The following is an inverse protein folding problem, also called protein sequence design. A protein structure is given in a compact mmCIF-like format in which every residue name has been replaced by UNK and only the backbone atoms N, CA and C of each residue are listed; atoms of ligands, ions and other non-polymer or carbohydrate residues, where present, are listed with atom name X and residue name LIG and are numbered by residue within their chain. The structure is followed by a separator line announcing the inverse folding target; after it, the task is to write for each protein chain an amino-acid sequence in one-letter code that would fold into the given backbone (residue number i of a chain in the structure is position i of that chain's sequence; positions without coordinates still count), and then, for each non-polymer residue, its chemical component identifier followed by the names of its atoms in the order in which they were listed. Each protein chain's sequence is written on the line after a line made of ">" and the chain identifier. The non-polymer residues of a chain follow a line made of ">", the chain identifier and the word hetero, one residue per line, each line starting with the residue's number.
data_IF_536285809118
#
_entry.id   IF_536285809118
#
_cell.length_a   1.000
_cell.length_b   1.000
_cell.length_c   1.000
_cell.angle_alpha   90.00
_cell.angle_beta   90.00
_cell.angle_gamma   90.00
#
_symmetry.space_group_name_H-M   'P 1'
#
loop_
_entity.id
_entity.type
_entity.pdbx_description
1 polymer ?
#
# COMPACT_ATOMS: atom_id res chain seq x y z
N UNK A 1 13.24 -44.42 -79.29
CA UNK A 1 12.80 -44.78 -77.85
C UNK A 1 12.14 -43.39 -77.09
N UNK A 2 11.07 -43.31 -77.64
CA UNK A 2 10.57 -41.51 -76.80
C UNK A 2 9.82 -42.08 -75.33
N UNK A 3 10.61 -41.01 -74.90
CA UNK A 3 9.26 -41.50 -73.24
C UNK A 3 8.57 -40.36 -72.95
N UNK A 4 6.69 -40.45 -72.43
CA UNK A 4 6.09 -39.78 -72.63
C UNK A 4 6.31 -39.23 -71.07
N UNK A 5 7.08 -37.39 -70.94
CA UNK A 5 6.67 -36.47 -69.70
C UNK A 5 5.12 -36.97 -69.21
N UNK A 6 5.26 -37.27 -67.67
CA UNK A 6 4.03 -37.39 -66.68
C UNK A 6 3.74 -35.87 -66.21
N UNK A 7 2.49 -35.05 -66.50
CA UNK A 7 2.25 -34.31 -65.84
C UNK A 7 2.11 -34.19 -64.32
N UNK A 8 2.94 -33.43 -63.67
CA UNK A 8 3.05 -33.00 -61.98
C UNK A 8 1.38 -32.63 -61.67
N UNK A 9 0.93 -33.33 -60.98
CA UNK A 9 -0.35 -32.92 -60.18
C UNK A 9 0.03 -31.77 -59.29
N UNK A 10 -1.35 -30.67 -59.56
CA UNK A 10 -1.20 -29.37 -58.68
C UNK A 10 -1.29 -30.11 -57.41
N UNK A 11 -0.71 -29.23 -56.68
CA UNK A 11 -0.68 -29.33 -54.94
C UNK A 11 -1.99 -28.93 -54.64
N UNK A 12 -2.74 -29.28 -53.59
CA UNK A 12 -3.85 -28.76 -53.15
C UNK A 12 -3.88 -27.75 -52.56
N UNK A 13 -4.80 -26.32 -53.19
CA UNK A 13 -4.59 -25.08 -52.76
C UNK A 13 -5.42 -25.51 -51.70
N UNK A 14 -4.83 -24.74 -50.24
CA UNK A 14 -5.69 -24.21 -48.94
C UNK A 14 -6.92 -23.93 -49.19
N UNK A 15 -8.13 -23.80 -48.95
CA UNK A 15 -9.20 -23.24 -48.92
C UNK A 15 -9.27 -22.08 -47.68
N UNK A 16 -9.08 -20.57 -48.01
CA UNK A 16 -8.63 -19.30 -47.14
C UNK A 16 -10.37 -19.66 -46.27
N UNK A 17 -9.31 -19.48 -44.52
CA UNK A 17 -10.45 -19.44 -43.64
C UNK A 17 -12.21 -18.40 -43.95
N UNK A 18 -13.35 -18.87 -43.98
CA UNK A 18 -13.99 -18.14 -43.90
C UNK A 18 -13.99 -16.40 -43.10
N UNK A 19 -14.64 -15.77 -43.47
CA UNK A 19 -14.49 -14.36 -43.42
C UNK A 19 -15.34 -13.99 -41.68
N UNK A 20 -16.48 -14.78 -41.57
CA UNK A 20 -16.97 -15.31 -40.29
C UNK A 20 -16.22 -16.03 -39.17
N UNK A 21 -15.48 -16.64 -39.71
CA UNK A 21 -14.20 -17.38 -38.45
C UNK A 21 -13.37 -16.95 -38.22
N UNK A 22 -12.81 -15.61 -39.28
CA UNK A 22 -12.13 -14.96 -38.87
C UNK A 22 -12.19 -13.93 -38.29
N UNK A 23 -13.80 -13.21 -38.51
CA UNK A 23 -13.97 -12.36 -37.32
C UNK A 23 -14.39 -13.52 -35.78
N UNK A 24 -14.98 -14.00 -35.70
CA UNK A 24 -15.16 -14.98 -34.95
C UNK A 24 -14.01 -15.03 -33.52
N UNK A 25 -12.58 -15.56 -34.28
CA UNK A 25 -11.82 -15.78 -33.97
C UNK A 25 -11.05 -13.86 -33.38
N UNK A 26 -10.83 -13.04 -34.35
CA UNK A 26 -10.24 -11.96 -33.70
C UNK A 26 -11.50 -11.11 -32.68
N UNK A 27 -12.56 -11.41 -32.44
CA UNK A 27 -13.37 -11.17 -31.01
C UNK A 27 -12.83 -11.79 -30.04
N UNK A 28 -12.87 -13.12 -29.99
CA UNK A 28 -11.99 -13.85 -29.16
C UNK A 28 -10.90 -13.81 -28.63
N UNK A 29 -10.09 -13.70 -29.67
CA UNK A 29 -8.58 -13.35 -28.99
C UNK A 29 -8.54 -11.58 -28.42
N UNK A 30 -9.36 -10.80 -29.27
CA UNK A 30 -9.57 -9.49 -28.77
C UNK A 30 -10.48 -9.64 -26.93
N UNK A 31 -11.69 -10.60 -26.92
CA UNK A 31 -11.84 -10.50 -25.86
C UNK A 31 -10.97 -11.33 -24.58
N UNK A 32 -10.31 -12.17 -24.74
CA UNK A 32 -8.83 -12.28 -23.89
C UNK A 32 -8.09 -11.48 -23.80
N UNK A 33 -6.86 -10.65 -24.77
CA UNK A 33 -6.72 -10.09 -24.73
C UNK A 33 -7.42 -8.39 -23.89
N UNK A 34 -8.09 -8.16 -23.58
CA UNK A 34 -8.82 -7.16 -23.01
C UNK A 34 -8.98 -7.75 -21.78
N UNK A 35 -9.61 -8.43 -21.60
CA UNK A 35 -10.45 -9.48 -20.11
C UNK A 35 -8.57 -9.42 -19.36
N UNK A 36 -7.71 -10.29 -20.45
CA UNK A 36 -6.20 -10.35 -19.43
C UNK A 36 -5.71 -9.06 -18.95
N UNK A 37 -5.70 -7.35 -19.79
CA UNK A 37 -5.03 -6.65 -19.89
C UNK A 37 -5.39 -5.58 -19.02
N UNK A 38 -6.66 -6.14 -18.50
CA UNK A 38 -7.64 -5.53 -17.63
C UNK A 38 -7.49 -5.58 -16.25
N UNK A 39 -7.47 -7.57 -16.22
CA UNK A 39 -6.85 -8.09 -15.06
C UNK A 39 -5.22 -7.77 -14.54
N UNK A 40 -4.71 -7.67 -15.67
CA UNK A 40 -3.34 -7.21 -15.39
C UNK A 40 -3.20 -5.76 -14.71
N UNK A 41 -3.55 -4.73 -15.24
CA UNK A 41 -3.50 -2.98 -15.38
C UNK A 41 -4.29 -3.11 -13.38
N UNK A 42 -5.35 -4.09 -13.30
CA UNK A 42 -5.93 -3.74 -12.04
C UNK A 42 -5.54 -4.70 -10.75
N UNK A 43 -4.49 -5.43 -11.04
CA UNK A 43 -3.81 -6.31 -9.83
C UNK A 43 -3.38 -5.03 -9.00
N UNK A 44 -4.62 -5.78 -7.81
CA UNK A 44 -3.87 -5.31 -6.29
C UNK A 44 -2.21 -5.60 -6.20
N UNK A 45 -1.80 -4.53 -5.46
CA UNK A 45 -0.50 -4.58 -5.19
C UNK A 45 -0.50 -5.36 -4.15
N UNK A 46 -0.13 -6.81 -4.41
CA UNK A 46 -0.51 -8.27 -3.00
C UNK A 46 0.98 -7.36 -2.09
N UNK A 47 1.97 -6.83 -2.57
CA UNK A 47 2.81 -6.75 -1.45
C UNK A 47 2.40 -5.97 -0.48
N UNK A 48 1.18 -4.72 -0.40
CA UNK A 48 0.59 -4.41 1.14
C UNK A 48 -0.35 -5.20 1.29
N UNK A 49 -0.04 -4.75 2.60
CA UNK A 49 -1.47 -5.66 3.06
C UNK A 49 -2.99 -5.05 3.26
N UNK A 50 -4.03 -6.12 3.36
CA UNK A 50 -5.20 -4.98 3.30
C UNK A 50 -5.18 -4.57 4.59
N UNK A 51 -5.15 -2.61 4.46
CA UNK A 51 -5.70 -2.01 5.87
C UNK A 51 -6.86 -0.69 4.99
N UNK A 52 -6.94 -0.02 6.61
CA UNK A 52 -8.09 1.00 6.06
C UNK A 52 -7.84 2.02 6.80
N UNK A 53 -8.37 3.70 6.41
CA UNK A 53 -7.96 4.25 7.57
C UNK A 53 -9.05 4.69 8.13
N UNK A 54 -8.96 4.53 9.70
CA UNK A 54 -10.12 4.48 10.09
C UNK A 54 -10.72 5.33 11.01
N UNK A 55 -9.80 7.04 11.11
CA UNK A 55 -10.19 8.33 11.46
C UNK A 55 -8.52 8.69 11.25
N UNK A 56 -8.61 10.33 10.92
CA UNK A 56 -7.79 11.26 10.94
C UNK A 56 -7.91 12.67 11.44
N UNK A 57 -6.99 12.87 12.62
CA UNK A 57 -7.12 14.71 12.67
C UNK A 57 -5.77 15.21 12.33
N UNK A 58 -6.14 16.49 11.74
CA UNK A 58 -4.50 17.28 12.10
C UNK A 58 -3.56 16.60 11.04
N UNK A 59 -2.40 16.40 12.12
CA UNK A 59 -1.28 15.57 11.58
C UNK A 59 -1.10 13.99 11.84
N UNK A 60 -2.82 13.42 12.78
CA UNK A 60 -2.70 11.70 13.07
C UNK A 60 -3.42 11.42 12.19
N UNK A 61 -3.04 10.25 12.16
CA UNK A 61 -3.80 8.95 11.03
C UNK A 61 -3.54 7.84 12.26
N UNK A 62 -5.54 7.44 12.25
CA UNK A 62 -5.14 5.70 12.89
C UNK A 62 -5.52 5.02 11.59
N UNK A 63 -4.74 3.68 11.17
CA UNK A 63 -5.04 2.92 10.48
C UNK A 63 -5.25 1.21 11.04
N UNK A 64 -6.29 0.62 10.32
CA UNK A 64 -6.96 -0.11 11.16
C UNK A 64 -6.34 -1.57 9.79
N UNK A 65 -5.68 -2.46 10.43
CA UNK A 65 -5.62 -3.84 9.96
C UNK A 65 -6.22 -5.13 10.27
N UNK A 66 -6.60 -5.90 9.15
CA UNK A 66 -7.42 -7.24 10.00
C UNK A 66 -6.54 -7.89 11.09
N UNK A 67 -6.83 -8.64 11.81
CA UNK A 67 -6.75 -9.02 13.15
C UNK A 67 -5.66 -10.45 12.92
N UNK A 68 -5.48 -10.73 11.68
CA UNK A 68 -4.78 -11.92 10.94
C UNK A 68 -3.31 -11.08 10.55
N UNK A 69 -3.54 -9.87 10.28
CA UNK A 69 -1.77 -9.66 9.85
C UNK A 69 -0.73 -9.53 10.74
N UNK A 70 0.50 -10.35 10.40
CA UNK A 70 1.46 -10.44 10.83
C UNK A 70 2.39 -9.29 10.73
N UNK A 71 3.31 -9.31 11.95
CA UNK A 71 4.25 -8.48 12.22
C UNK A 71 5.18 -8.02 11.10
N UNK A 72 5.40 -8.62 10.45
CA UNK A 72 6.43 -8.66 8.92
C UNK A 72 5.15 -8.06 7.35
N UNK A 73 3.89 -8.46 7.67
CA UNK A 73 3.14 -7.78 7.14
C UNK A 73 3.37 -6.20 7.25
N UNK A 74 2.92 -5.89 8.41
CA UNK A 74 2.83 -4.24 9.19
C UNK A 74 4.36 -3.77 8.80
N UNK A 75 5.06 -4.42 8.76
CA UNK A 75 6.31 -4.05 8.63
C UNK A 75 6.52 -3.54 7.24
N UNK A 76 6.07 -4.31 6.27
CA UNK A 76 6.37 -4.09 4.62
C UNK A 76 5.31 -2.62 4.63
N UNK A 77 3.99 -2.24 5.38
CA UNK A 77 3.11 -1.56 5.49
C UNK A 77 4.12 -0.20 5.85
N UNK A 78 4.73 -0.11 6.89
CA UNK A 78 5.35 0.66 7.67
C UNK A 78 6.87 1.13 6.40
N UNK A 79 7.48 0.51 5.94
CA UNK A 79 8.05 0.31 4.91
C UNK A 79 7.60 0.97 3.72
N UNK A 80 6.33 0.76 3.30
CA UNK A 80 5.92 1.43 2.13
C UNK A 80 5.69 3.04 2.22
N UNK A 81 5.48 3.38 3.93
CA UNK A 81 4.66 4.50 4.09
C UNK A 81 6.44 5.40 4.49
N UNK A 82 7.58 4.60 4.03
CA UNK A 82 8.98 5.26 4.30
C UNK A 82 9.27 5.39 2.93
N UNK A 83 8.80 4.25 1.91
CA UNK A 83 9.40 4.88 0.42
C UNK A 83 8.24 6.62 -0.27
N UNK A 84 7.18 6.23 0.48
CA UNK A 84 6.22 7.16 -0.31
C UNK A 84 6.44 8.42 0.43
N UNK A 85 7.03 8.75 1.79
CA UNK A 85 7.69 9.26 2.54
C UNK A 85 9.08 10.64 1.97
N UNK A 86 9.78 9.17 1.70
CA UNK A 86 11.31 9.74 0.83
C UNK A 86 10.70 10.08 -0.86
N UNK A 87 10.09 9.10 -1.49
CA UNK A 87 10.36 9.65 -2.50
C UNK A 87 9.41 11.08 -3.25
N UNK A 88 8.15 11.07 -2.65
CA UNK A 88 7.18 11.87 -3.78
C UNK A 88 6.32 12.59 -1.91
N UNK A 89 6.40 12.23 -1.31
CA UNK A 89 5.68 12.61 -0.36
C UNK A 89 4.26 13.29 -0.26
N UNK A 90 3.70 12.29 -1.17
CA UNK A 90 2.35 12.14 -1.77
C UNK A 90 1.32 10.81 -1.11
N UNK A 91 0.99 11.06 0.19
CA UNK A 91 0.34 10.03 0.60
C UNK A 91 -1.44 9.75 -0.21
N UNK A 92 -1.83 10.52 -1.00
CA UNK A 92 -2.90 10.62 -1.69
C UNK A 92 -3.22 9.08 -2.33
N UNK A 93 -2.60 8.53 -2.64
CA UNK A 93 -2.49 7.29 -3.44
C UNK A 93 -2.65 6.18 -2.22
N UNK A 94 -2.42 6.69 -1.02
CA UNK A 94 -2.73 5.83 0.44
C UNK A 94 -3.46 6.10 0.95
N UNK A 95 -4.84 6.25 0.02
CA UNK A 95 -6.38 7.37 0.62
C UNK A 95 -5.74 8.42 2.30
N UNK A 96 -4.80 8.85 2.69
CA UNK A 96 -4.21 9.79 3.76
C UNK A 96 -4.58 11.33 2.86
N UNK A 97 -5.65 11.95 3.75
CA UNK A 97 -6.09 12.68 3.36
C UNK A 97 -4.86 13.78 3.67
N UNK A 98 -4.42 15.07 2.77
CA UNK A 98 -3.43 16.12 3.33
C UNK A 98 -3.10 16.31 4.99
N UNK A 99 -2.19 16.30 5.57
CA UNK A 99 -2.52 16.20 6.75
C UNK A 99 -1.26 18.12 7.28
N UNK A 100 -1.16 18.31 6.01
CA UNK A 100 -0.63 19.75 6.24
C UNK A 100 -1.86 20.51 5.34
N UNK A 101 -2.59 20.84 4.73
CA UNK A 101 -3.43 21.32 3.77
C UNK A 101 -2.93 22.73 3.06
N UNK A 102 -3.14 23.65 4.37
CA UNK A 102 -3.01 24.64 4.19
C UNK A 102 -1.11 25.33 4.42
N UNK A 103 -0.30 24.19 4.52
CA UNK A 103 1.31 24.53 4.71
C UNK A 103 1.72 25.13 3.28
N UNK A 104 2.58 26.32 2.99
CA UNK A 104 3.09 26.74 1.84
C UNK A 104 4.38 25.54 1.60
N UNK A 105 4.95 24.98 2.15
CA UNK A 105 6.28 24.29 2.33
C UNK A 105 5.60 22.72 1.54
N UNK A 106 4.19 22.41 1.43
CA UNK A 106 3.62 21.28 0.87
C UNK A 106 2.65 20.39 1.74
N UNK A 107 2.13 19.54 0.95
CA UNK A 107 1.04 18.57 1.81
C UNK A 107 1.76 17.50 2.25
N UNK A 108 1.44 16.93 3.40
CA UNK A 108 2.35 15.93 4.31
C UNK A 108 3.99 15.78 4.78
N UNK A 109 3.63 17.37 5.30
CA UNK A 109 5.12 17.65 6.08
C UNK A 109 5.25 16.89 7.24
N UNK A 110 4.24 16.35 7.80
CA UNK A 110 4.33 16.25 9.41
C UNK A 110 3.35 15.43 9.23
N UNK A 111 3.35 13.85 9.63
CA UNK A 111 2.32 13.20 9.78
C UNK A 111 2.79 12.04 11.03
N UNK A 112 1.80 11.57 11.89
CA UNK A 112 1.66 10.14 12.30
C UNK A 112 0.53 9.59 12.03
N UNK A 113 0.95 8.25 11.28
CA UNK A 113 0.37 6.89 11.33
C UNK A 113 0.46 5.62 12.18
N UNK A 114 -0.82 5.92 13.10
CA UNK A 114 -1.17 4.86 13.89
C UNK A 114 -1.29 3.75 13.82
N UNK A 115 -0.80 2.38 13.50
CA UNK A 115 -1.71 0.94 13.24
C UNK A 115 -2.27 -0.03 13.93
N UNK A 116 -3.22 -0.71 14.32
CA UNK A 116 -4.38 -1.05 14.86
C UNK A 116 -4.79 -2.15 14.29
N UNK A 117 -5.14 -3.81 14.91
CA UNK A 117 -5.66 -4.61 14.54
C UNK A 117 -7.07 -4.80 14.92
N UNK A 118 -7.54 -3.88 15.76
CA UNK A 118 -8.74 -3.67 16.08
C UNK A 118 -9.27 -2.04 15.67
N UNK A 119 -10.67 -1.94 14.79
CA UNK A 119 -11.11 -1.16 14.61
C UNK A 119 -11.21 0.06 15.87
N UNK A 120 -11.59 -0.28 16.74
CA UNK A 120 -12.45 0.70 17.81
C UNK A 120 -11.30 1.55 18.20
N UNK A 121 -9.69 0.85 18.36
CA UNK A 121 -9.23 1.88 18.22
C UNK A 121 -8.52 2.94 17.37
N UNK A 122 -9.13 2.67 16.20
CA UNK A 122 -9.32 3.31 14.91
C UNK A 122 -10.41 4.87 14.93
N UNK A 123 -11.12 4.30 15.46
CA UNK A 123 -12.39 5.86 15.47
C UNK A 123 -11.78 7.18 15.94
N UNK A 124 -12.36 7.93 15.07
CA UNK A 124 -12.48 9.27 15.01
C UNK A 124 -12.58 10.04 16.94
N UNK A 125 -13.76 9.34 17.89
CA UNK A 125 -13.43 9.54 19.12
C UNK A 125 -12.63 9.47 19.94
N UNK A 126 -11.64 8.19 19.37
CA UNK A 126 -10.37 7.72 20.35
C UNK A 126 -9.25 8.19 20.22
N UNK A 127 -9.34 8.79 18.55
CA UNK A 127 -8.32 9.66 18.12
C UNK A 127 -8.07 10.78 19.14
N UNK A 128 -9.04 11.55 18.43
CA UNK A 128 -9.79 13.10 19.23
C UNK A 128 -9.37 12.67 21.00
N UNK A 129 -9.74 11.96 21.79
CA UNK A 129 -9.45 11.83 23.31
C UNK A 129 -7.82 11.05 23.45
N UNK A 130 -6.92 11.13 22.59
CA UNK A 130 -5.43 10.25 22.78
C UNK A 130 -5.30 12.13 22.29
N UNK A 131 -5.38 12.53 21.13
CA UNK A 131 -4.96 14.19 20.87
C UNK A 131 -5.09 14.98 21.93
N UNK A 132 -5.92 15.11 22.64
CA UNK A 132 -6.57 16.30 23.69
C UNK A 132 -5.41 15.54 24.93
N UNK A 133 -5.86 14.60 25.12
CA UNK A 133 -5.08 14.14 26.40
C UNK A 133 -6.65 14.22 27.64
N UNK A 134 -7.67 14.51 26.85
CA UNK A 134 -8.73 14.50 27.91
C UNK A 134 -8.71 13.58 28.83
N UNK A 135 -8.56 11.87 28.40
CA UNK A 135 -9.01 10.60 29.00
C UNK A 135 -7.04 9.94 29.00
N UNK A 136 -7.14 9.73 30.53
CA UNK A 136 -5.89 8.93 30.45
C UNK A 136 -5.35 7.31 30.42
N UNK A 137 -6.70 6.98 30.78
CA UNK A 137 -7.18 5.57 30.09
C UNK A 137 -7.40 4.95 28.74
N UNK A 138 -7.99 6.17 28.41
CA UNK A 138 -7.98 5.90 26.84
C UNK A 138 -6.53 5.95 25.89
N UNK A 139 -5.71 7.20 26.91
CA UNK A 139 -4.43 7.30 26.05
C UNK A 139 -3.02 5.93 26.90
N UNK A 140 -4.00 5.33 27.50
CA UNK A 140 -2.61 4.61 27.91
C UNK A 140 -3.36 2.86 27.36
N UNK A 141 -4.43 3.05 26.59
CA UNK A 141 -4.67 2.14 26.36
C UNK A 141 -5.04 1.97 24.75
N UNK A 142 -4.39 3.36 24.05
CA UNK A 142 -4.49 3.85 23.01
C UNK A 142 -2.87 2.82 22.19
N UNK A 143 -1.83 3.70 23.33
CA UNK A 143 -0.75 3.58 23.39
C UNK A 143 -0.04 1.97 23.42
N UNK A 144 -0.84 1.10 24.62
CA UNK A 144 -0.95 -0.48 24.64
C UNK A 144 -1.31 -1.46 23.14
N UNK A 145 -2.29 -1.12 23.11
CA UNK A 145 -3.06 -1.24 21.66
C UNK A 145 -2.48 -1.03 20.25
N UNK A 146 -1.88 -0.10 20.05
CA UNK A 146 -0.59 -0.25 18.55
C UNK A 146 0.26 -1.51 18.37
N UNK A 147 0.16 -1.56 17.04
CA UNK A 147 0.71 -2.55 16.73
C UNK A 147 2.01 -2.40 15.64
N UNK A 148 1.29 -0.85 15.46
CA UNK A 148 3.04 -0.13 14.76
C UNK A 148 2.84 0.97 14.35
N UNK A 149 3.78 2.09 14.19
CA UNK A 149 3.82 3.35 13.97
C UNK A 149 4.27 3.90 13.21
N UNK A 150 4.12 5.03 12.31
CA UNK A 150 5.42 5.71 11.27
C UNK A 150 5.06 6.94 11.74
N UNK A 151 6.21 7.64 11.77
CA UNK A 151 6.41 8.71 12.22
C UNK A 151 7.56 9.79 11.15
N UNK A 152 6.45 10.95 10.49
CA UNK A 152 6.89 11.61 9.28
C UNK A 152 6.82 13.15 10.01
N UNK A 153 8.48 13.73 10.39
CA UNK A 153 8.93 15.11 10.35
C UNK A 153 9.79 15.75 9.15
N UNK A 154 9.76 17.16 9.50
CA UNK A 154 10.56 17.71 8.32
C UNK A 154 11.75 17.29 8.07
N UNK A 155 12.42 17.06 9.25
CA UNK A 155 13.53 16.06 8.89
C UNK A 155 14.27 14.71 9.16
N UNK A 156 13.05 14.01 9.39
CA UNK A 156 13.14 12.80 10.25
C UNK A 156 12.22 11.82 10.21
N UNK A 157 12.30 10.59 9.37
CA UNK A 157 11.32 9.51 9.21
C UNK A 157 11.74 8.29 10.50
N UNK A 158 11.08 7.89 11.02
CA UNK A 158 10.83 6.72 11.72
C UNK A 158 9.79 5.87 11.85
N UNK A 159 10.24 4.29 11.96
CA UNK A 159 8.97 3.48 11.92
C UNK A 159 9.06 2.21 12.82
N UNK A 160 8.18 2.14 13.62
CA UNK A 160 8.46 1.01 14.52
C UNK A 160 7.07 -0.05 14.63
N UNK A 161 7.37 -1.17 15.65
CA UNK A 161 6.59 -1.99 15.68
C UNK A 161 6.08 -2.16 16.96
N UNK A 162 5.24 -2.56 17.52
CA UNK A 162 4.20 -2.97 18.73
C UNK A 162 4.59 -1.96 19.27
N UNK A 163 3.65 -1.70 20.98
CA UNK A 163 2.85 -0.45 21.99
C UNK A 163 3.99 0.42 21.43
N UNK A 164 3.49 1.75 22.01
CA UNK A 164 4.21 3.03 22.11
C UNK A 164 4.83 2.99 23.67
N UNK A 165 5.69 2.36 23.88
CA UNK A 165 6.69 2.85 25.06
C UNK A 165 7.22 3.82 25.70
N UNK A 166 6.48 4.25 26.96
CA UNK A 166 7.31 5.95 27.19
C UNK A 166 8.72 5.77 28.02
N UNK A 167 9.65 6.69 27.64
CA UNK A 167 10.84 6.89 28.35
C UNK A 167 12.22 6.09 27.73
N UNK A 168 13.59 6.01 27.32
CA UNK A 168 14.65 6.07 26.24
C UNK A 168 14.28 4.52 25.99
N UNK A 169 15.11 4.47 25.11
CA UNK A 169 14.83 3.20 24.28
C UNK A 169 16.06 2.45 25.12
N UNK A 170 15.82 1.18 25.63
CA UNK A 170 16.74 0.34 26.87
C UNK A 170 16.57 -0.98 26.03
N UNK A 171 17.34 -2.32 26.14
CA UNK A 171 17.13 -3.61 25.94
C UNK A 171 15.51 -3.87 26.46
N UNK A 172 15.30 -2.97 27.76
CA UNK A 172 13.64 -3.61 28.53
C UNK A 172 12.63 -3.79 27.60
N UNK A 173 13.10 -2.35 26.63
CA UNK A 173 11.62 -1.63 25.66
C UNK A 173 11.44 -2.26 24.32
N UNK A 174 12.66 -2.72 23.90
CA UNK A 174 13.35 -3.32 22.62
C UNK A 174 12.44 -4.82 22.60
N UNK A 175 11.99 -5.40 23.24
CA UNK A 175 11.35 -6.67 23.83
C UNK A 175 10.21 -6.63 23.20
N UNK A 176 9.37 -5.27 23.71
CA UNK A 176 7.93 -4.91 23.36
C UNK A 176 8.10 -4.14 22.42
N UNK A 177 8.88 -3.08 21.93
CA UNK A 177 8.43 -2.29 21.12
C UNK A 177 9.79 -2.62 19.89
N UNK A 178 10.00 -2.93 19.20
CA UNK A 178 11.29 -2.92 17.76
C UNK A 178 11.19 -1.67 16.66
N UNK A 179 12.08 -1.18 17.00
CA UNK A 179 12.70 -0.06 15.91
C UNK A 179 13.41 -0.63 14.82
N UNK A 180 12.21 -0.07 13.37
CA UNK A 180 12.66 -0.51 12.40
C UNK A 180 13.71 0.27 11.28
N UNK A 181 13.52 1.61 11.39
CA UNK A 181 14.47 2.92 11.10
C UNK A 181 14.18 4.17 11.92
N UNK A 182 15.15 4.70 12.04
CA UNK A 182 15.31 5.80 12.37
C UNK A 182 16.37 7.09 11.42
N UNK A 183 15.73 7.65 10.25
CA UNK A 183 16.48 8.37 9.24
C UNK A 183 16.21 9.75 9.32
N UNK A 184 17.60 10.23 9.16
CA UNK A 184 17.21 11.82 8.57
C UNK A 184 16.59 11.40 6.85
N UNK A 185 15.70 12.97 6.76
CA UNK A 185 15.21 13.25 5.28
C UNK A 185 16.14 14.16 5.23
N UNK A 186 16.49 13.45 3.86
CA UNK A 186 17.42 15.07 3.07
C UNK A 186 16.28 15.79 2.73
N UNK A 187 16.67 16.72 3.42
CA UNK A 187 16.09 18.13 2.69
C UNK A 187 15.73 18.34 1.49
N UNK A 188 14.81 18.49 0.54
CA UNK A 188 14.80 18.71 -0.54
C UNK A 188 15.45 20.01 -0.67
N UNK A 189 16.15 20.25 -1.89
CA UNK A 189 16.75 21.75 -2.27
C UNK A 189 15.90 22.58 -2.80
#
# INVERSE_FOLDING_TARGET
>A
MDQPISPARPAPQKKPLDTVVKLALMVFFGSFALIWGGMYLSRPDRSIPPYSIGSQEGTAVAVHVPPWTSDTEIETLIERFRKVGQERRNFGAMKIRPTTPDDPQGRYRRMTIYIFTHDAWAEADILHKYLTGEDREVRDGFRRALRGFYRLTESEAEGRIGPLVEGPDSAATAAYSRQLFKDAIPSSP
#
